data_IF_461043206488
#
_entry.id   IF_461043206488
#
_cell.length_a   1.000
_cell.length_b   1.000
_cell.length_c   1.000
_cell.angle_alpha   90.00
_cell.angle_beta   90.00
_cell.angle_gamma   90.00
#
_symmetry.space_group_name_H-M   'P 1'
#
loop_
_entity.id
_entity.type
_entity.pdbx_description
1 polymer ?
#
# COMPACT_ATOMS: atom_id res chain seq x y z
N UNK A 1 -3.13 -2.66 -2.33
CA UNK A 1 -2.05 -3.14 -3.50
C UNK A 1 -2.62 -2.73 -4.94
N UNK A 2 -1.63 -2.13 -5.93
CA UNK A 2 -2.03 -2.57 -7.17
C UNK A 2 -0.91 -3.87 -7.48
N UNK A 3 -1.54 -4.78 -8.04
CA UNK A 3 -1.10 -5.90 -8.51
C UNK A 3 -0.65 -5.84 -10.37
N UNK A 4 0.18 -6.14 -10.62
CA UNK A 4 1.10 -6.50 -11.99
C UNK A 4 2.01 -6.82 -11.95
N UNK A 5 2.62 -7.66 -12.91
CA UNK A 5 4.02 -8.28 -13.02
C UNK A 5 5.20 -6.84 -13.63
N UNK A 6 6.09 -6.72 -12.84
CA UNK A 6 7.35 -5.83 -13.41
C UNK A 6 8.18 -6.10 -13.57
N UNK A 7 9.47 -5.83 -14.18
CA UNK A 7 10.36 -6.55 -14.17
C UNK A 7 11.64 -4.98 -14.28
N UNK A 8 11.90 -5.07 -13.01
CA UNK A 8 13.19 -4.21 -12.54
C UNK A 8 14.33 -4.62 -12.67
N UNK A 9 14.93 -5.92 -13.37
CA UNK A 9 16.52 -6.39 -13.83
C UNK A 9 17.09 -5.62 -14.98
N UNK A 10 16.52 -4.87 -15.35
CA UNK A 10 17.07 -3.48 -16.34
C UNK A 10 17.46 -1.75 -15.75
N UNK A 11 16.00 -1.73 -15.34
CA UNK A 11 15.86 0.31 -14.98
C UNK A 11 14.48 0.10 -14.48
N UNK A 12 14.69 1.21 -13.20
CA UNK A 12 13.04 1.32 -12.76
C UNK A 12 13.80 0.66 -11.05
N UNK A 13 13.14 1.65 -10.13
CA UNK A 13 13.92 1.41 -8.91
C UNK A 13 12.46 1.25 -7.75
N UNK A 14 13.06 0.27 -6.49
CA UNK A 14 12.11 0.17 -5.87
C UNK A 14 12.99 0.91 -4.33
N UNK A 15 11.93 2.01 -4.12
CA UNK A 15 12.65 2.54 -2.49
C UNK A 15 11.49 1.51 -1.51
N UNK A 16 11.90 1.69 -0.32
CA UNK A 16 11.25 1.59 0.81
C UNK A 16 11.89 2.02 2.13
N UNK A 17 10.91 2.73 2.80
CA UNK A 17 11.10 3.27 3.93
C UNK A 17 10.32 3.22 5.16
N UNK A 18 10.64 2.28 6.35
CA UNK A 18 10.06 2.09 7.49
C UNK A 18 10.32 3.18 8.04
N UNK A 19 9.10 3.30 9.05
CA UNK A 19 8.86 5.23 9.85
C UNK A 19 8.08 4.50 11.28
N UNK A 20 9.16 4.40 12.16
CA UNK A 20 8.66 4.03 13.96
C UNK A 20 8.61 5.11 14.57
N UNK A 21 7.34 5.48 14.42
CA UNK A 21 6.73 7.08 15.03
C UNK A 21 6.71 6.37 17.05
N UNK A 22 7.17 5.43 17.51
CA UNK A 22 7.72 5.23 18.51
C UNK A 22 9.02 5.39 18.76
N UNK A 23 9.73 5.87 17.89
CA UNK A 23 11.02 6.57 18.04
C UNK A 23 11.35 7.78 18.67
N UNK A 24 12.69 8.15 19.26
CA UNK A 24 13.22 9.31 19.50
C UNK A 24 13.64 10.53 18.49
N UNK A 25 13.18 9.68 17.09
CA UNK A 25 13.87 10.33 16.21
C UNK A 25 12.91 10.36 15.30
N UNK A 26 11.37 11.25 14.96
CA UNK A 26 10.41 11.17 14.33
C UNK A 26 10.29 12.20 13.31
N UNK A 27 9.92 11.76 12.59
CA UNK A 27 9.37 13.10 11.61
C UNK A 27 8.20 13.34 11.50
N UNK A 28 8.12 14.36 12.26
CA UNK A 28 6.66 15.00 12.81
C UNK A 28 5.81 15.52 11.65
N UNK A 29 6.50 15.77 10.66
CA UNK A 29 5.29 16.58 9.70
C UNK A 29 4.79 15.30 8.66
N UNK A 30 6.14 14.28 8.12
CA UNK A 30 5.08 12.84 7.97
C UNK A 30 4.07 12.12 8.43
N UNK A 31 4.55 12.37 9.78
CA UNK A 31 3.44 11.67 10.30
C UNK A 31 2.11 12.32 10.57
N UNK A 32 2.22 13.76 10.90
CA UNK A 32 0.68 14.36 11.03
C UNK A 32 -0.14 14.71 9.67
N UNK A 33 0.65 14.88 8.94
CA UNK A 33 -0.02 14.67 7.52
C UNK A 33 -0.22 13.51 6.60
N UNK A 34 -0.07 12.04 7.31
CA UNK A 34 -0.40 10.61 7.24
C UNK A 34 -1.26 10.49 8.30
N UNK A 35 -1.74 10.94 9.51
CA UNK A 35 -2.65 10.98 10.59
C UNK A 35 -3.99 11.88 10.11
N UNK A 36 -3.53 12.48 9.64
CA UNK A 36 -4.65 13.92 9.07
C UNK A 36 -5.20 13.55 7.61
N UNK A 37 -4.50 12.62 6.78
CA UNK A 37 -5.23 12.05 5.61
C UNK A 37 -5.63 10.54 5.94
N UNK A 38 -5.41 9.70 6.80
CA UNK A 38 -6.13 8.37 7.30
C UNK A 38 -7.47 9.21 7.66
N UNK A 39 -7.48 9.88 9.03
CA UNK A 39 -8.62 10.16 9.50
C UNK A 39 -9.66 11.25 8.62
N UNK A 40 -9.24 11.79 7.67
CA UNK A 40 -10.17 12.40 6.40
C UNK A 40 -11.09 11.02 5.68
N UNK A 41 -9.95 10.40 5.25
CA UNK A 41 -10.30 9.31 4.31
C UNK A 41 -11.44 8.49 4.66
N UNK A 42 -11.51 8.12 6.13
CA UNK A 42 -11.87 7.23 7.14
C UNK A 42 -13.27 7.74 7.99
N UNK A 43 -13.06 9.11 7.89
CA UNK A 43 -13.73 9.97 9.21
C UNK A 43 -13.70 9.73 10.07
N UNK A 44 -12.32 9.05 10.35
CA UNK A 44 -12.12 9.16 12.58
C UNK A 44 -11.91 10.12 13.38
N UNK A 45 -12.61 10.32 14.24
CA UNK A 45 -12.13 11.54 15.14
C UNK A 45 -10.93 11.85 15.23
N UNK A 46 -9.87 10.61 16.12
CA UNK A 46 -8.14 10.02 16.47
C UNK A 46 -8.18 9.16 15.53
N UNK A 47 -6.91 9.50 14.77
CA UNK A 47 -5.93 8.02 14.55
C UNK A 47 -4.34 8.47 14.77
N UNK A 48 -3.78 7.97 15.39
CA UNK A 48 -2.26 8.20 15.89
C UNK A 48 -1.32 6.91 15.39
N UNK A 49 -0.84 7.30 13.85
CA UNK A 49 0.07 6.29 13.56
C UNK A 49 1.30 5.53 14.83
N UNK A 50 1.74 4.42 14.99
CA UNK A 50 2.72 4.17 15.70
C UNK A 50 3.64 3.41 14.95
N UNK A 51 3.45 3.09 13.25
CA UNK A 51 3.87 2.43 12.48
C UNK A 51 3.64 2.98 11.28
N UNK A 52 4.26 2.95 10.15
CA UNK A 52 4.03 3.18 8.68
C UNK A 52 5.38 2.35 8.04
N UNK A 53 5.37 1.78 6.82
CA UNK A 53 5.97 1.69 5.73
C UNK A 53 5.37 2.15 4.52
N UNK A 54 6.28 2.93 3.53
CA UNK A 54 6.54 3.32 2.42
C UNK A 54 6.83 2.80 1.24
N UNK A 55 6.78 2.78 0.46
CA UNK A 55 7.19 1.68 -0.86
C UNK A 55 6.82 2.60 -2.06
N UNK A 56 8.50 2.99 -2.90
CA UNK A 56 7.93 3.70 -3.83
C UNK A 56 8.09 2.57 -5.09
N UNK A 57 7.53 2.37 -6.18
CA UNK A 57 7.64 1.83 -7.45
C UNK A 57 7.81 3.34 -8.49
N UNK A 58 9.63 3.61 -8.99
CA UNK A 58 9.84 4.32 -9.28
C UNK A 58 10.18 3.90 -11.02
N UNK A 59 9.87 4.42 -11.85
CA UNK A 59 10.06 4.30 -13.00
C UNK A 59 9.82 2.45 -13.87
N UNK A 60 9.44 1.94 -12.88
CA UNK A 60 9.18 0.40 -13.57
C UNK A 60 8.85 0.17 -14.68
N UNK A 61 9.20 -0.45 -15.33
CA UNK A 61 8.49 -0.83 -16.78
C UNK A 61 7.69 -2.61 -16.70
N UNK A 62 6.51 -3.01 -16.97
CA UNK A 62 5.93 -4.21 -16.92
C UNK A 62 6.74 -5.27 -17.51
N UNK A 63 6.67 -6.20 -16.79
CA UNK A 63 7.36 -7.63 -17.21
C UNK A 63 6.54 -7.68 -18.48
N UNK A 64 7.42 -8.44 -19.31
CA UNK A 64 7.03 -8.50 -21.15
C UNK A 64 7.85 -10.10 -21.34
N UNK A 65 6.70 -11.24 -21.31
CA UNK A 65 7.32 -12.16 -21.81
C UNK A 65 7.54 -12.56 -22.87
N UNK A 66 9.23 -12.72 -23.27
CA UNK A 66 9.59 -13.25 -24.99
C UNK A 66 8.57 -13.77 -25.63
N UNK A 67 7.03 -14.03 -25.23
CA UNK A 67 6.54 -14.42 -26.40
C UNK A 67 5.59 -13.43 -27.02
N UNK A 68 5.10 -12.43 -26.16
CA UNK A 68 5.02 -11.24 -26.95
C UNK A 68 5.11 -9.97 -27.66
N UNK A 69 4.66 -9.11 -28.06
CA UNK A 69 5.76 -8.30 -29.44
C UNK A 69 6.61 -7.58 -28.60
N UNK A 70 7.13 -7.69 -27.79
CA UNK A 70 8.31 -7.34 -26.51
C UNK A 70 9.17 -5.92 -27.80
N UNK A 71 9.50 -6.38 -28.91
CA UNK A 71 10.49 -5.34 -29.79
C UNK A 71 9.43 -4.33 -29.80
N UNK A 72 8.46 -3.89 -29.87
CA UNK A 72 7.73 -2.56 -30.01
C UNK A 72 7.95 -1.75 -28.90
N UNK A 73 8.17 -2.76 -27.27
CA UNK A 73 8.09 -2.23 -25.95
C UNK A 73 10.14 -2.01 -25.76
N UNK A 74 10.73 -2.68 -26.44
CA UNK A 74 12.26 -2.80 -26.29
C UNK A 74 13.26 -1.13 -26.33
N UNK A 75 12.06 -0.81 -27.38
CA UNK A 75 12.86 0.36 -27.91
C UNK A 75 12.28 1.64 -27.85
N UNK A 76 11.21 1.09 -26.55
CA UNK A 76 10.46 2.95 -26.56
C UNK A 76 10.54 2.31 -24.54
N UNK A 77 11.09 1.57 -23.97
CA UNK A 77 10.69 1.41 -22.37
C UNK A 77 10.59 2.42 -21.12
N UNK A 78 12.05 3.67 -22.14
CA UNK A 78 12.16 4.90 -20.98
C UNK A 78 11.42 5.61 -20.42
N UNK A 79 10.28 5.58 -21.41
CA UNK A 79 8.98 6.85 -21.57
C UNK A 79 7.66 5.46 -21.05
N UNK A 80 7.72 4.66 -20.93
CA UNK A 80 6.48 3.33 -21.18
C UNK A 80 7.00 2.93 -19.58
N UNK A 81 7.02 3.97 -18.39
CA UNK A 81 6.98 3.47 -17.12
C UNK A 81 6.00 3.61 -16.23
N UNK A 82 5.75 2.79 -15.32
CA UNK A 82 4.99 3.05 -14.16
C UNK A 82 5.60 3.98 -12.97
N UNK A 83 4.97 4.99 -12.50
CA UNK A 83 5.43 5.25 -10.80
C UNK A 83 4.22 5.52 -10.12
N UNK A 84 4.31 4.39 -8.76
CA UNK A 84 3.75 5.06 -7.50
C UNK A 84 3.93 4.33 -6.57
N UNK A 85 3.04 4.44 -5.33
CA UNK A 85 3.51 4.74 -3.81
C UNK A 85 2.47 3.73 -3.01
N UNK A 86 2.85 3.13 -2.03
CA UNK A 86 2.02 2.69 -1.51
C UNK A 86 2.40 3.30 0.32
N UNK A 87 1.90 3.68 1.19
CA UNK A 87 2.15 3.03 2.29
C UNK A 87 1.27 3.01 3.45
N UNK A 88 1.51 1.64 4.08
CA UNK A 88 1.14 0.91 5.46
C UNK A 88 1.08 1.61 6.38
N UNK A 89 0.00 2.16 7.13
CA UNK A 89 0.50 2.46 8.04
C UNK A 89 -0.67 1.91 9.40
N UNK A 90 -0.38 2.10 10.54
CA UNK A 90 -1.27 1.53 11.93
C UNK A 90 -1.00 2.21 13.10
N UNK A 91 -2.18 2.00 14.08
CA UNK A 91 -2.10 3.18 15.18
C UNK A 91 -1.75 1.96 16.46
N UNK A 92 -1.09 0.41 15.99
CA UNK A 92 -2.01 -1.05 16.99
C UNK A 92 -2.89 -1.87 16.34
N UNK A 93 -4.23 -0.92 16.28
CA UNK A 93 -5.46 -1.39 16.43
C UNK A 93 -6.20 -1.48 15.03
N UNK A 94 -6.03 -0.07 13.85
CA UNK A 94 -6.46 -0.54 12.71
C UNK A 94 -5.22 0.31 11.97
N UNK A 95 -5.30 -0.35 10.79
CA UNK A 95 -4.47 -0.51 10.05
C UNK A 95 -4.79 -0.18 8.47
N UNK A 96 -4.26 0.36 7.60
CA UNK A 96 -4.51 1.27 6.43
C UNK A 96 -3.57 1.01 5.35
N UNK A 97 -3.78 0.94 4.05
CA UNK A 97 -3.35 1.05 3.18
C UNK A 97 -3.45 2.27 2.19
N UNK A 98 -2.67 3.27 2.07
CA UNK A 98 -2.64 4.46 0.87
C UNK A 98 -2.23 3.76 -0.46
N UNK A 99 -2.68 4.37 -1.29
CA UNK A 99 -2.02 4.06 -2.75
C UNK A 99 -1.93 5.35 -3.44
N UNK A 100 -0.48 5.96 -3.72
CA UNK A 100 -0.41 7.08 -4.69
C UNK A 100 -0.46 6.68 -6.18
N UNK A 101 -0.92 7.03 -7.13
CA UNK A 101 -0.27 7.07 -8.66
C UNK A 101 0.49 8.19 -9.25
N UNK A 102 1.24 8.14 -9.00
CA UNK A 102 1.93 9.79 -9.92
C UNK A 102 0.79 10.05 -11.42
N UNK A 103 0.75 11.31 -10.77
CA UNK A 103 -0.34 11.82 -12.26
C UNK A 103 0.18 11.96 -13.47
N UNK A 104 -0.36 10.84 -14.46
CA UNK A 104 0.11 10.97 -15.92
C UNK A 104 1.31 9.83 -15.58
N UNK A 105 1.17 9.28 -14.07
CA UNK A 105 2.79 8.26 -14.35
C UNK A 105 2.82 6.81 -14.42
N UNK A 106 1.49 6.91 -14.83
CA UNK A 106 0.98 5.10 -15.63
C UNK A 106 0.70 4.89 -17.06
N UNK A 107 2.31 5.06 -17.17
CA UNK A 107 2.42 4.69 -18.71
C UNK A 107 2.08 3.52 -19.81
N UNK A 108 1.97 2.57 -18.57
CA UNK A 108 2.70 0.99 -19.77
C UNK A 108 1.65 1.22 -20.85
N UNK A 109 1.92 0.31 -22.10
CA UNK A 109 1.34 0.06 -23.17
C UNK A 109 0.66 -0.94 -22.84
N UNK A 110 -0.86 -0.89 -22.28
CA UNK A 110 -1.54 -1.97 -21.75
C UNK A 110 -1.68 -2.66 -23.12
N UNK A 111 -2.12 -2.40 -24.17
CA UNK A 111 -2.76 -3.20 -25.16
C UNK A 111 -1.34 -3.68 -25.56
N UNK A 112 0.18 -3.84 -25.45
CA UNK A 112 0.83 -4.81 -25.69
C UNK A 112 1.21 -5.66 -24.65
N UNK A 113 0.45 -5.18 -23.15
CA UNK A 113 1.10 -6.27 -22.07
C UNK A 113 0.12 -8.28 -22.38
N UNK A 114 0.27 -9.12 -21.32
CA UNK A 114 -0.24 -10.22 -21.88
C UNK A 114 -2.24 -9.78 -20.78
N UNK A 115 -2.83 -10.73 -21.85
CA UNK A 115 -4.27 -10.21 -21.14
C UNK A 115 -4.75 -11.33 -20.25
N UNK A 116 -3.95 -12.56 -19.63
CA UNK A 116 -4.12 -13.53 -19.45
C UNK A 116 -3.73 -13.21 -17.18
N UNK A 117 -3.06 -12.08 -17.62
CA UNK A 117 -2.53 -11.62 -16.06
C UNK A 117 -3.02 -10.25 -15.75
N UNK A 118 -4.26 -9.98 -16.06
CA UNK A 118 -4.68 -8.54 -16.03
C UNK A 118 -4.16 -8.00 -14.37
N UNK A 119 -4.28 -6.29 -14.59
CA UNK A 119 -3.91 -5.96 -12.80
C UNK A 119 -5.50 -6.14 -12.00
N UNK A 120 -4.79 -6.02 -10.70
CA UNK A 120 -5.75 -6.35 -9.62
C UNK A 120 -5.52 -5.33 -8.51
N UNK A 121 -6.59 -5.09 -8.02
CA UNK A 121 -6.43 -3.97 -6.72
C UNK A 121 -7.12 -4.62 -5.53
N UNK A 122 -6.91 -4.15 -4.62
CA UNK A 122 -7.54 -4.55 -3.41
C UNK A 122 -6.06 -4.71 -2.50
N UNK A 123 -6.81 -5.80 -1.08
CA UNK A 123 -6.00 -6.54 -0.27
C UNK A 123 -6.78 -7.65 -0.45
N UNK A 124 -5.83 -8.72 0.59
CA UNK A 124 -5.85 -9.90 0.91
C UNK A 124 -5.18 -10.64 1.67
N UNK A 125 -5.88 -11.65 3.10
CA UNK A 125 -4.94 -11.53 3.99
C UNK A 125 -4.23 -13.27 4.08
N UNK A 126 -4.58 -13.45 2.68
CA UNK A 126 -3.92 -15.08 2.55
C UNK A 126 -3.76 -16.52 3.05
N UNK A 127 -4.71 -16.21 4.29
CA UNK A 127 -5.36 -17.50 4.69
C UNK A 127 -6.51 -17.97 4.38
N UNK A 128 -5.99 -19.14 3.54
CA UNK A 128 -7.94 -19.56 3.47
C UNK A 128 -7.99 -20.87 4.78
N UNK A 129 -9.01 -20.12 4.95
CA UNK A 129 -9.62 -21.78 6.37
C UNK A 129 -10.95 -22.18 5.87
N UNK A 130 -10.84 -23.78 5.92
CA UNK A 130 -11.77 -24.42 5.67
C UNK A 130 -12.99 -23.72 6.40
N UNK A 131 -12.95 -23.63 7.49
CA UNK A 131 -13.68 -23.48 8.46
C UNK A 131 -14.44 -22.04 8.65
N UNK A 132 -14.00 -20.91 7.80
CA UNK A 132 -14.12 -19.61 8.03
C UNK A 132 -14.13 -18.75 6.59
N UNK A 133 -14.89 -19.42 6.00
CA UNK A 133 -15.48 -18.61 4.48
C UNK A 133 -15.37 -17.19 4.15
N UNK A 134 -16.24 -16.48 5.59
CA UNK A 134 -16.76 -15.41 5.40
C UNK A 134 -16.39 -14.29 6.36
N UNK A 135 -15.29 -14.07 7.07
CA UNK A 135 -14.50 -13.37 7.61
C UNK A 135 -12.97 -12.81 7.46
N UNK A 136 -12.09 -13.35 6.34
CA UNK A 136 -11.07 -12.81 6.10
C UNK A 136 -10.98 -11.08 5.66
N UNK A 137 -10.44 -10.11 5.85
CA UNK A 137 -10.24 -8.67 5.05
C UNK A 137 -10.13 -9.47 3.49
N UNK A 138 -10.42 -9.28 3.09
CA UNK A 138 -10.26 -9.09 1.36
C UNK A 138 -11.29 -8.02 0.88
N UNK A 139 -10.74 -7.48 -0.09
CA UNK A 139 -11.50 -6.26 -0.93
C UNK A 139 -11.15 -6.56 -2.29
N UNK A 140 -11.44 -6.59 -3.36
CA UNK A 140 -11.20 -6.37 -4.64
C UNK A 140 -11.82 -5.13 -5.30
N UNK A 141 -11.42 -4.43 -5.32
CA UNK A 141 -10.98 -3.07 -5.76
C UNK A 141 -12.13 -2.92 -7.48
N UNK A 142 -13.76 -2.46 -7.28
CA UNK A 142 -13.84 -2.11 -8.90
C UNK A 142 -13.32 -1.37 -9.86
N UNK A 143 -12.07 -0.62 -9.73
CA UNK A 143 -11.57 0.06 -10.46
C UNK A 143 -10.34 -1.18 -11.49
N UNK A 144 -10.58 -2.59 -10.76
CA UNK A 144 -10.02 -3.89 -11.64
C UNK A 144 -10.73 -4.73 -11.65
N UNK A 145 -12.28 -4.98 -11.55
CA UNK A 145 -13.50 -5.96 -11.67
C UNK A 145 -13.60 -6.25 -13.69
N UNK A 146 -13.74 -7.52 -13.93
CA UNK A 146 -13.88 -7.63 -15.20
C UNK A 146 -14.26 -7.23 -16.33
N UNK A 147 -15.88 -6.54 -15.95
CA UNK A 147 -16.54 -5.39 -16.12
C UNK A 147 -15.70 -3.86 -16.72
N UNK A 148 -14.68 -3.68 -16.30
CA UNK A 148 -14.03 -2.11 -16.40
C UNK A 148 -12.99 -2.95 -17.45
N UNK A 149 -12.65 -1.41 -18.51
CA UNK A 149 -12.11 -1.42 -19.46
C UNK A 149 -10.46 -1.69 -19.14
N UNK A 150 -9.73 -2.07 -20.08
CA UNK A 150 -8.16 -2.36 -19.76
C UNK A 150 -7.65 -1.64 -19.95
N UNK A 151 -7.52 -0.19 -20.51
CA UNK A 151 -7.61 1.21 -20.34
C UNK A 151 -7.52 1.47 -19.17
N UNK A 152 -8.71 1.44 -18.55
CA UNK A 152 -8.97 1.91 -17.25
C UNK A 152 -7.93 1.26 -15.99
N UNK A 153 -7.98 0.06 -15.90
CA UNK A 153 -7.40 -0.72 -15.04
C UNK A 153 -5.82 -0.39 -14.80
N UNK A 154 -5.32 -0.04 -16.06
CA UNK A 154 -4.18 0.37 -16.24
C UNK A 154 -3.34 1.72 -16.07
N UNK A 155 -4.70 2.78 -15.93
CA UNK A 155 -4.53 4.20 -15.86
C UNK A 155 -5.35 4.20 -14.25
N UNK A 156 -4.79 4.10 -12.77
CA UNK A 156 -6.05 3.78 -11.88
C UNK A 156 -5.32 6.18 -11.89
N UNK A 157 -4.30 6.66 -12.20
CA UNK A 157 -3.44 7.59 -11.69
C UNK A 157 -5.13 8.65 -12.63
N UNK A 158 -5.75 7.99 -13.33
CA UNK A 158 -6.72 8.68 -14.21
C UNK A 158 -7.96 8.70 -13.66
N UNK A 159 -8.45 8.04 -12.86
CA UNK A 159 -9.65 7.98 -11.60
C UNK A 159 -9.70 8.34 -10.60
N UNK A 160 -10.95 8.90 -10.07
CA UNK A 160 -10.93 8.68 -8.65
C UNK A 160 -11.19 7.70 -7.64
N UNK A 161 -9.87 7.44 -6.50
CA UNK A 161 -10.29 6.04 -6.01
C UNK A 161 -11.01 5.90 -5.07
N UNK A 162 -10.74 4.77 -4.38
CA UNK A 162 -11.85 4.57 -3.23
C UNK A 162 -11.52 5.00 -2.32
N UNK A 163 -12.41 5.54 -1.18
CA UNK A 163 -12.55 5.85 0.11
C UNK A 163 -11.94 7.55 0.40
N UNK A 164 -10.74 8.15 -1.27
CA UNK A 164 -10.17 9.15 -0.87
C UNK A 164 -11.50 10.67 -1.70
N UNK A 165 -11.71 9.92 -2.70
CA UNK A 165 -12.64 11.09 -3.34
C UNK A 165 -11.24 12.18 -4.36
N UNK A 166 -10.28 11.42 -4.53
CA UNK A 166 -9.00 12.08 -5.17
C UNK A 166 -8.60 11.44 -6.26
N UNK A 167 -8.42 12.08 -7.52
CA UNK A 167 -7.71 11.30 -8.40
C UNK A 167 -6.62 10.58 -8.59
N UNK A 168 -6.41 9.66 -8.99
CA UNK A 168 -5.02 8.97 -8.58
C UNK A 168 -4.73 8.49 -6.86
N UNK A 169 -5.38 8.33 -5.97
CA UNK A 169 -5.37 8.09 -4.79
C UNK A 169 -6.61 7.32 -4.49
N UNK A 170 -6.09 5.94 -3.41
CA UNK A 170 -6.91 5.00 -3.13
C UNK A 170 -6.61 4.75 -1.98
N UNK A 171 -7.89 4.72 -0.89
CA UNK A 171 -7.74 4.21 0.71
C UNK A 171 -8.25 2.78 0.87
N UNK A 172 -7.62 1.87 1.32
CA UNK A 172 -8.11 0.96 2.16
C UNK A 172 -8.15 0.54 3.67
N UNK A 173 -8.75 -0.16 4.51
CA UNK A 173 -8.97 -0.39 5.51
C UNK A 173 -8.79 -2.10 5.33
N UNK A 174 -7.83 -2.03 5.91
CA UNK A 174 -6.93 -3.79 6.67
C UNK A 174 -7.70 -4.52 7.27
N UNK A 175 -8.19 -3.92 8.25
CA UNK A 175 -9.33 -4.72 9.68
C UNK A 175 -10.38 -4.71 9.72
N UNK A 176 -10.95 -5.32 10.27
CA UNK A 176 -12.91 -5.39 10.92
C UNK A 176 -12.49 -4.88 12.16
N UNK A 177 -11.67 -4.26 12.95
CA UNK A 177 -11.90 -3.78 14.25
C UNK A 177 -12.75 -2.47 14.82
N UNK A 178 -13.04 -2.45 15.57
CA UNK A 178 -13.85 -1.63 16.31
C UNK A 178 -13.00 -1.03 17.61
N UNK A 179 -14.22 0.06 18.07
CA UNK A 179 -13.52 1.25 19.34
C UNK A 179 -13.38 0.42 20.09
N UNK A 180 -13.99 -0.96 20.38
CA UNK A 180 -13.87 -1.76 21.57
C UNK A 180 -12.74 -2.90 21.19
N UNK A 181 -12.10 -3.30 20.28
CA UNK A 181 -10.80 -3.49 19.90
C UNK A 181 -10.04 -3.73 20.80
N UNK A 182 -9.24 -4.51 21.66
CA UNK A 182 -7.96 -4.74 22.37
C UNK A 182 -6.80 -5.28 21.90
N UNK A 183 -6.02 -4.51 21.37
CA UNK A 183 -4.44 -5.16 21.47
C UNK A 183 -3.74 -5.38 22.63
N UNK A 184 -3.79 -6.69 23.10
CA UNK A 184 -3.25 -6.64 24.43
C UNK A 184 -1.39 -7.36 24.36
N UNK A 185 -1.26 -7.32 23.24
CA UNK A 185 -0.20 -7.56 22.69
C UNK A 185 0.72 -6.01 22.65
N UNK A 186 0.22 -5.53 21.83
CA UNK A 186 0.52 -3.71 22.09
C UNK A 186 0.53 -3.26 23.22
N UNK A 187 -0.45 -3.51 24.35
CA UNK A 187 -0.38 -3.34 25.62
C UNK A 187 0.89 -3.72 26.56
N UNK A 188 1.24 -4.76 26.24
CA UNK A 188 2.31 -5.49 27.13
C UNK A 188 3.70 -5.03 26.38
N UNK A 189 3.73 -5.00 25.03
CA UNK A 189 4.55 -4.18 24.67
C UNK A 189 5.66 -2.74 25.38
N UNK A 190 3.95 -2.01 25.49
CA UNK A 190 3.98 -0.34 25.68
C UNK A 190 4.40 -0.78 27.22
N UNK A 191 3.59 -1.72 27.98
CA UNK A 191 4.29 -2.18 29.31
C UNK A 191 5.70 -2.14 29.26
N UNK A 192 6.61 -3.37 28.50
CA UNK A 192 7.40 -3.39 28.90
C UNK A 192 8.68 -2.27 28.29
N UNK A 193 8.48 -1.72 27.22
CA UNK A 193 9.47 -0.21 26.99
C UNK A 193 9.23 0.37 27.76
N UNK A 194 8.54 0.47 28.59
CA UNK A 194 8.23 1.67 29.95
C UNK A 194 8.93 1.09 31.31
N UNK A 195 9.29 -0.07 31.34
CA UNK A 195 10.42 -0.54 32.22
C UNK A 195 11.30 -0.20 32.25
N UNK A 196 11.61 0.43 33.41
CA UNK A 196 12.89 1.75 33.97
C UNK A 196 13.95 0.09 34.87
N UNK A 197 14.92 0.48 34.50
CA UNK A 197 16.04 -0.51 35.03
C UNK A 197 16.19 -0.81 36.10
N UNK A 198 16.04 -2.11 36.90
CA UNK A 198 15.41 -2.61 38.23
C UNK A 198 16.87 -2.11 39.06
N UNK A 199 16.38 -1.18 40.01
CA UNK A 199 17.15 -0.33 41.25
C UNK A 199 18.62 -1.23 41.46
N UNK A 200 18.00 -2.22 41.32
CA UNK A 200 19.57 -3.54 41.77
C UNK A 200 20.47 -3.51 41.01
N UNK A 201 20.17 -2.91 39.86
CA UNK A 201 21.54 -3.08 38.22
C UNK A 201 21.63 -2.29 38.48
N UNK A 202 21.58 -0.97 38.67
CA UNK A 202 22.02 0.64 39.20
C UNK A 202 23.19 0.95 39.89
N UNK A 203 23.48 0.19 40.54
CA UNK A 203 24.53 0.09 41.59
C UNK A 203 25.92 -0.59 41.80
N UNK A 204 26.64 -0.20 40.52
CA UNK A 204 27.97 -0.50 39.76
C UNK A 204 28.47 0.56 39.28
#
# INVERSE_FOLDING_TARGET
>A
AFWADVDVSGFGDIFYQAYDFQSSNVNTTFKESLESTVAAYFNLTQFKALWALKITWDNVPPFTSGIYNSKAYWNTQVNNTNTFQVILVTDGIYSFALILFDDGGMKWIFNALPTFHLPKMGYHSGIPSARNVNNFPAFNDPQTDTSVSIKQRYRPDQYIGYNTGKKGRWAYRLDSNSQSTINSRLQCLQWYYKEEIPYWLSST
#
